data_IF_251518651071
#
_entry.id   IF_251518651071
#
_cell.length_a   1.000
_cell.length_b   1.000
_cell.length_c   1.000
_cell.angle_alpha   90.00
_cell.angle_beta   90.00
_cell.angle_gamma   90.00
#
_symmetry.space_group_name_H-M   'P 1'
#
loop_
_entity.id
_entity.type
_entity.pdbx_description
1 polymer ?
#
# COMPACT_ATOMS: atom_id res chain seq x y z
N UNK A 1 -4.69 -18.93 -3.66
CA UNK A 1 -4.81 -17.90 -4.73
C UNK A 1 -5.66 -17.48 -5.04
N UNK A 2 -4.61 -16.19 -4.93
CA UNK A 2 -6.23 -14.46 -5.40
C UNK A 2 -5.57 -14.18 -6.71
N UNK A 3 -6.71 -14.04 -7.31
CA UNK A 3 -6.13 -13.73 -8.92
C UNK A 3 -6.37 -11.82 -8.95
N UNK A 4 -5.45 -11.41 -9.69
CA UNK A 4 -5.65 -9.80 -10.90
C UNK A 4 -6.88 -9.13 -10.06
N UNK A 5 -8.07 -9.97 -10.20
CA UNK A 5 -9.66 -9.29 -10.30
C UNK A 5 -9.77 -9.20 -8.73
N UNK A 6 -9.52 -11.06 -8.25
CA UNK A 6 -10.17 -10.39 -6.81
C UNK A 6 -9.41 -9.42 -5.60
N UNK A 7 -7.78 -9.02 -6.51
CA UNK A 7 -7.13 -7.89 -6.00
C UNK A 7 -7.58 -7.01 -5.71
N UNK A 8 -8.11 -6.76 -7.30
CA UNK A 8 -8.74 -5.33 -7.40
C UNK A 8 -10.01 -4.81 -6.94
N UNK A 9 -10.89 -5.94 -6.74
CA UNK A 9 -12.34 -6.30 -5.92
C UNK A 9 -11.70 -5.82 -4.62
N UNK A 10 -11.12 -6.32 -4.04
CA UNK A 10 -10.73 -5.99 -2.25
C UNK A 10 -10.27 -4.49 -2.10
N UNK A 11 -9.71 -3.71 -3.55
CA UNK A 11 -8.69 -2.85 -3.94
C UNK A 11 -9.95 -1.20 -3.59
N UNK A 12 -10.95 -2.06 -4.22
CA UNK A 12 -12.01 -1.12 -5.10
C UNK A 12 -12.94 -0.85 -3.93
N UNK A 13 -13.06 -2.00 -3.04
CA UNK A 13 -14.08 -1.71 -1.96
C UNK A 13 -13.33 -1.17 -0.63
N UNK A 14 -11.87 -0.93 -0.65
CA UNK A 14 -11.26 0.08 -0.06
C UNK A 14 -11.23 1.52 -0.67
N UNK A 15 -11.75 1.83 -1.48
CA UNK A 15 -11.68 3.37 -2.41
C UNK A 15 -10.60 3.68 -3.29
N UNK A 16 -9.75 2.52 -3.02
CA UNK A 16 -8.65 2.81 -4.75
C UNK A 16 -9.18 1.89 -5.87
N UNK A 17 -8.71 2.50 -6.81
CA UNK A 17 -9.21 2.28 -8.39
C UNK A 17 -8.08 2.40 -9.17
N UNK A 18 -7.15 1.20 -8.59
CA UNK A 18 -6.19 0.84 -9.59
C UNK A 18 -6.64 0.22 -10.77
N UNK A 19 -5.49 0.46 -12.23
CA UNK A 19 -5.35 -0.15 -13.16
C UNK A 19 -4.87 -1.60 -13.11
N UNK A 20 -5.62 -2.32 -14.42
CA UNK A 20 -4.69 -3.99 -14.43
C UNK A 20 -3.62 -3.78 -14.64
N UNK A 21 -2.91 -2.69 -14.93
CA UNK A 21 -1.44 -2.86 -14.88
C UNK A 21 -1.04 -2.67 -13.74
N UNK A 22 -1.33 -1.49 -13.20
CA UNK A 22 -1.00 -1.23 -11.30
C UNK A 22 -1.38 -2.80 -10.40
N UNK A 23 -2.25 -3.62 -10.67
CA UNK A 23 -2.84 -4.70 -10.37
C UNK A 23 -1.75 -5.92 -10.69
N UNK A 24 -1.41 -6.06 -11.83
CA UNK A 24 -0.51 -7.24 -12.18
C UNK A 24 0.78 -6.47 -11.99
N UNK A 25 1.31 -5.25 -11.51
CA UNK A 25 2.64 -5.02 -11.23
C UNK A 25 2.80 -5.11 -9.60
N UNK A 26 1.55 -4.59 -8.99
CA UNK A 26 1.49 -4.94 -7.65
C UNK A 26 1.53 -7.01 -7.06
N UNK A 27 0.96 -7.71 -8.19
CA UNK A 27 1.13 -8.97 -8.20
C UNK A 27 2.66 -9.54 -8.50
N UNK A 28 3.19 -9.02 -9.74
CA UNK A 28 4.96 -9.69 -9.45
C UNK A 28 5.67 -8.86 -8.94
N UNK A 29 5.58 -7.90 -8.21
CA UNK A 29 6.34 -7.45 -6.93
C UNK A 29 6.28 -8.27 -5.66
N UNK A 30 5.33 -9.57 -5.50
CA UNK A 30 5.43 -9.98 -4.69
C UNK A 30 5.35 -11.73 -5.12
N UNK A 31 4.70 -12.23 -6.27
CA UNK A 31 4.57 -13.41 -6.33
C UNK A 31 6.40 -14.29 -6.43
N UNK A 32 6.48 -14.42 -5.62
CA UNK A 32 8.10 -15.24 -4.88
C UNK A 32 8.02 -16.87 -6.25
N UNK A 33 7.23 -16.91 -6.71
CA UNK A 33 6.66 -18.33 -7.34
C UNK A 33 6.67 -18.45 -8.32
N UNK A 34 6.68 -16.93 -8.58
CA UNK A 34 5.98 -17.07 -10.77
C UNK A 34 4.72 -17.21 -11.18
N UNK A 35 3.72 -17.75 -9.84
CA UNK A 35 2.98 -18.61 -10.21
C UNK A 35 1.53 -17.26 -11.28
N UNK A 36 2.07 -15.96 -11.28
CA UNK A 36 1.03 -14.88 -11.74
C UNK A 36 -0.46 -14.68 -10.38
N UNK A 37 -0.11 -15.08 -9.88
CA UNK A 37 -0.88 -14.96 -8.35
C UNK A 37 -0.64 -15.07 -7.07
N UNK A 38 -1.63 -14.25 -6.01
CA UNK A 38 -0.89 -13.83 -4.95
C UNK A 38 -1.31 -15.48 -4.20
N UNK A 39 -0.46 -15.88 -3.25
CA UNK A 39 -1.29 -17.45 -2.04
C UNK A 39 -1.27 -16.52 -1.13
N UNK A 40 -1.17 -16.77 0.00
CA UNK A 40 -2.06 -16.49 1.28
C UNK A 40 -0.94 -15.55 2.45
N UNK A 41 0.90 -16.54 1.81
CA UNK A 41 1.96 -16.41 2.54
C UNK A 41 2.19 -14.55 1.83
N UNK A 42 2.40 -14.74 0.30
CA UNK A 42 2.49 -14.03 -0.14
C UNK A 42 1.36 -11.97 -0.42
N UNK A 43 0.17 -12.37 0.46
CA UNK A 43 -0.61 -11.58 0.61
C UNK A 43 -0.34 -10.82 2.00
N UNK A 44 -0.59 -12.00 2.97
CA UNK A 44 0.43 -11.72 4.44
C UNK A 44 1.52 -10.62 4.32
N UNK A 45 2.49 -10.61 3.35
CA UNK A 45 3.48 -9.90 2.79
C UNK A 45 3.14 -8.58 2.50
N UNK A 46 2.41 -8.46 1.17
CA UNK A 46 1.90 -7.43 0.45
C UNK A 46 1.09 -6.32 1.72
N UNK A 47 0.52 -6.99 2.37
CA UNK A 47 -0.28 -5.75 3.72
C UNK A 47 0.41 -5.69 4.52
N UNK A 48 1.47 -6.66 4.73
CA UNK A 48 2.56 -6.11 6.33
C UNK A 48 3.43 -4.93 5.53
N UNK A 49 3.80 -5.04 4.37
CA UNK A 49 4.40 -3.65 3.77
C UNK A 49 3.82 -2.54 3.47
N UNK A 50 2.63 -2.70 3.02
CA UNK A 50 1.25 -1.65 2.93
C UNK A 50 0.97 -0.88 4.26
N UNK A 51 0.73 -1.06 4.90
CA UNK A 51 0.85 -0.72 6.50
C UNK A 51 1.79 -0.04 6.75
N UNK A 52 2.96 -0.45 6.86
CA UNK A 52 4.12 0.18 7.05
C UNK A 52 4.52 1.34 6.93
N UNK A 53 3.98 1.18 5.06
CA UNK A 53 4.37 2.70 4.21
C UNK A 53 2.98 3.53 3.94
N UNK A 54 1.58 3.23 5.12
CA UNK A 54 0.75 3.97 5.44
C UNK A 54 1.28 4.43 6.77
N UNK A 55 1.59 4.01 7.30
CA UNK A 55 2.43 5.02 8.72
C UNK A 55 3.70 5.40 8.33
N UNK A 56 3.64 5.87 6.75
CA UNK A 56 4.97 6.05 6.59
C UNK A 56 5.39 7.70 7.55
N UNK A 57 7.02 7.79 7.83
CA UNK A 57 7.00 8.46 8.30
C UNK A 57 7.20 10.14 7.62
N UNK A 58 6.78 10.29 6.54
CA UNK A 58 6.47 11.39 5.47
C UNK A 58 4.70 11.54 5.44
N UNK A 59 3.97 10.84 6.17
CA UNK A 59 2.91 11.24 5.96
C UNK A 59 2.66 11.59 7.12
N UNK A 60 3.12 11.40 8.57
CA UNK A 60 3.13 11.93 10.11
C UNK A 60 4.26 13.03 10.03
N UNK A 61 5.32 13.64 9.23
CA UNK A 61 5.36 14.60 8.84
C UNK A 61 5.04 15.38 8.53
N UNK A 62 4.31 15.44 6.86
CA UNK A 62 3.04 16.01 6.46
C UNK A 62 2.06 16.91 7.40
N UNK A 63 1.49 16.02 8.13
CA UNK A 63 1.05 16.41 9.54
C UNK A 63 1.35 17.09 10.32
N UNK A 64 2.84 16.89 10.33
CA UNK A 64 3.10 18.07 11.48
C UNK A 64 3.37 19.24 10.80
N UNK A 65 3.86 19.31 9.54
CA UNK A 65 3.60 20.87 9.13
C UNK A 65 3.04 21.41 8.90
N UNK A 66 1.77 20.73 8.62
CA UNK A 66 0.51 21.19 9.05
C UNK A 66 0.31 22.35 10.26
N UNK A 67 0.61 21.85 11.05
CA UNK A 67 0.53 22.19 12.29
C UNK A 67 1.98 23.50 12.96
N UNK A 68 3.07 22.92 12.60
CA UNK A 68 3.79 23.48 12.55
C UNK A 68 4.16 25.00 11.66
N UNK A 69 3.33 26.63 11.86
CA UNK A 69 3.48 27.06 11.06
C UNK A 69 4.77 27.80 10.41
N UNK A 70 5.80 28.11 12.03
CA UNK A 70 6.72 28.34 11.52
C UNK A 70 7.77 27.78 11.66
N UNK A 71 7.48 26.48 11.44
CA UNK A 71 8.89 25.66 10.99
C UNK A 71 10.25 25.29 11.50
N UNK A 72 9.61 25.61 13.12
CA UNK A 72 11.11 25.57 14.29
C UNK A 72 10.97 24.35 14.48
N UNK A 73 10.54 23.29 14.27
CA UNK A 73 10.52 21.93 14.77
C UNK A 73 9.19 21.56 15.88
N UNK A 74 8.53 22.42 16.32
CA UNK A 74 7.89 22.40 17.78
C UNK A 74 6.15 23.30 16.83
N UNK A 75 5.27 22.20 17.47
CA UNK A 75 3.77 22.47 17.60
C UNK A 75 3.47 23.30 18.89
N UNK A 76 3.63 24.69 18.73
CA UNK A 76 2.95 25.44 19.87
C UNK A 76 1.70 26.37 19.89
#
# INVERSE_FOLDING_TARGET
CITTKELGTVMRSLGQNPTEAELQDMINEVDADGSGTIDFPEFLNLMARKMKDTDSEEELKEAFRVFDKDQNGFIS
#
